data_IF_884260937962
#
_entry.id   IF_884260937962
#
_cell.length_a   1.000
_cell.length_b   1.000
_cell.length_c   1.000
_cell.angle_alpha   90.00
_cell.angle_beta   90.00
_cell.angle_gamma   90.00
#
_symmetry.space_group_name_H-M   'P 1'
#
loop_
_entity.id
_entity.type
_entity.pdbx_description
1 polymer ?
#
# COMPACT_ATOMS: atom_id res chain seq x y z
N UNK A 1 -4.59 -8.38 -15.99
CA UNK A 1 -3.58 -7.94 -15.62
C UNK A 1 -2.50 -7.22 -16.43
N UNK A 2 -2.21 -7.98 -17.32
CA UNK A 2 -1.19 -7.57 -18.85
C UNK A 2 -1.91 -5.99 -19.38
N UNK A 3 -3.20 -6.14 -18.87
CA UNK A 3 -3.68 -4.53 -19.44
C UNK A 3 -3.97 -3.46 -18.76
N UNK A 4 -3.44 -3.99 -17.30
CA UNK A 4 -3.14 -2.60 -16.73
C UNK A 4 -1.57 -2.37 -16.76
N UNK A 5 -0.79 -3.33 -16.76
CA UNK A 5 0.77 -3.17 -16.72
C UNK A 5 0.98 -2.17 -18.46
N UNK A 6 0.34 -2.53 -19.35
CA UNK A 6 0.00 -2.23 -20.52
C UNK A 6 -0.20 -0.75 -20.64
N UNK A 7 -0.96 -0.37 -20.16
CA UNK A 7 -1.69 1.05 -19.77
C UNK A 7 -1.11 2.02 -18.54
N UNK A 8 -0.16 1.35 -18.03
CA UNK A 8 0.71 1.87 -17.06
C UNK A 8 -0.36 1.98 -15.72
N UNK A 9 -1.33 1.56 -15.35
CA UNK A 9 -2.11 1.89 -14.57
C UNK A 9 -1.60 1.32 -12.97
N UNK A 10 -1.25 0.06 -12.88
CA UNK A 10 -0.16 -0.63 -11.96
C UNK A 10 1.41 0.24 -11.80
N UNK A 11 1.58 1.34 -11.34
CA UNK A 11 2.69 1.54 -11.51
C UNK A 11 3.75 1.35 -10.06
N UNK A 12 3.02 1.09 -9.05
CA UNK A 12 3.72 0.92 -7.98
C UNK A 12 3.05 -0.27 -7.46
N UNK A 13 3.94 -1.24 -6.42
CA UNK A 13 3.91 -2.14 -5.35
C UNK A 13 2.81 -2.31 -4.39
N UNK A 14 2.62 -0.55 -3.93
CA UNK A 14 0.92 -0.30 -3.55
C UNK A 14 -0.19 -0.06 -4.49
N UNK A 15 -0.13 -0.28 -5.69
CA UNK A 15 -1.25 -0.87 -6.30
C UNK A 15 -1.77 -1.61 -6.60
N UNK A 16 -1.36 -2.64 -6.07
CA UNK A 16 -1.54 -4.35 -6.29
C UNK A 16 -2.55 -4.73 -5.22
N UNK A 17 -2.90 -4.59 -4.40
CA UNK A 17 -4.15 -4.94 -3.85
C UNK A 17 -5.81 -4.04 -4.52
N UNK A 18 -4.96 -2.78 -5.03
CA UNK A 18 -6.72 -2.40 -5.20
C UNK A 18 -7.42 -3.16 -6.60
N UNK A 19 -6.66 -4.28 -6.93
CA UNK A 19 -7.18 -4.75 -8.48
C UNK A 19 -6.60 -6.02 -8.39
N UNK A 20 -5.79 -6.58 -7.42
CA UNK A 20 -5.45 -7.80 -7.23
C UNK A 20 -5.78 -8.77 -6.45
N UNK A 21 -7.00 -9.84 -6.66
CA UNK A 21 -7.69 -11.09 -6.00
C UNK A 21 -6.70 -11.69 -5.24
N UNK A 22 -6.70 -11.86 -3.68
CA UNK A 22 -5.55 -12.73 -2.82
C UNK A 22 -4.46 -11.69 -2.42
N UNK A 23 -4.06 -10.40 -3.10
CA UNK A 23 -3.05 -8.92 -2.52
C UNK A 23 -3.68 -8.28 -1.73
N UNK A 24 -3.13 -8.34 -0.67
CA UNK A 24 -3.85 -7.66 0.43
C UNK A 24 -2.64 -7.43 1.27
N UNK A 25 -2.53 -6.73 2.35
CA UNK A 25 -1.73 -6.49 3.14
C UNK A 25 -0.69 -7.41 3.60
N UNK A 26 -0.88 -8.91 4.06
CA UNK A 26 -0.23 -9.62 4.22
C UNK A 26 1.21 -10.00 3.01
N UNK A 27 0.79 -10.06 1.85
CA UNK A 27 1.21 -9.90 0.56
C UNK A 27 2.06 -8.73 0.83
N UNK A 28 1.21 -7.60 0.84
CA UNK A 28 2.07 -6.66 0.46
C UNK A 28 3.15 -6.15 0.98
N UNK A 29 3.11 -6.33 2.39
CA UNK A 29 3.71 -6.32 3.63
C UNK A 29 5.27 -6.98 2.80
N UNK A 30 5.22 -8.37 2.88
CA UNK A 30 6.25 -9.60 2.41
C UNK A 30 6.76 -8.97 1.29
N UNK A 31 6.22 -8.76 0.08
CA UNK A 31 6.91 -7.90 -1.17
C UNK A 31 8.17 -6.57 -0.61
N UNK A 32 7.13 -5.66 0.41
CA UNK A 32 7.57 -4.62 0.53
C UNK A 32 8.93 -4.69 1.53
N UNK A 33 8.82 -5.52 2.29
CA UNK A 33 9.73 -5.90 3.50
C UNK A 33 10.89 -6.52 2.59
N UNK A 34 10.89 -7.37 1.67
CA UNK A 34 11.66 -8.18 0.85
C UNK A 34 12.44 -7.22 0.22
N UNK A 35 11.97 -6.49 -0.93
CA UNK A 35 12.70 -5.46 -1.26
C UNK A 35 13.58 -4.24 -0.79
N UNK A 36 12.52 -3.98 0.75
CA UNK A 36 13.69 -2.80 1.26
C UNK A 36 14.43 -3.73 2.21
N UNK A 37 14.88 -5.21 2.57
CA UNK A 37 15.50 -5.92 3.28
C UNK A 37 16.60 -5.10 3.65
N UNK A 38 17.75 -5.19 2.49
CA UNK A 38 18.85 -4.68 2.84
C UNK A 38 18.51 -3.23 3.39
N UNK A 39 18.16 -2.52 3.24
CA UNK A 39 18.14 -1.17 4.17
C UNK A 39 17.81 -1.27 5.58
N UNK A 40 16.69 -2.31 6.08
CA UNK A 40 16.40 -2.62 6.94
C UNK A 40 17.72 -3.33 7.93
N UNK A 41 18.04 -4.24 7.49
CA UNK A 41 19.17 -5.36 8.00
C UNK A 41 20.55 -4.04 8.29
N UNK A 42 20.66 -2.93 7.51
CA UNK A 42 22.22 -1.84 7.41
C UNK A 42 21.14 -0.97 8.96
N UNK A 43 20.25 -0.61 8.86
CA UNK A 43 19.65 0.25 10.33
C UNK A 43 19.50 -1.01 10.98
N UNK A 44 18.97 -2.14 11.14
CA UNK A 44 19.14 -2.83 12.33
C UNK A 44 20.58 -3.28 12.74
N UNK A 45 21.46 -3.60 11.97
CA UNK A 45 23.24 -3.79 12.52
C UNK A 45 24.03 -2.03 12.89
N UNK A 46 23.43 -1.01 12.23
CA UNK A 46 23.77 0.27 12.85
C UNK A 46 22.91 0.33 14.62
N UNK A 47 21.85 -0.06 14.70
CA UNK A 47 21.18 -0.28 16.20
C UNK A 47 21.89 -1.40 17.17
N UNK A 48 22.36 -2.07 16.20
CA UNK A 48 23.01 -3.22 17.36
C UNK A 48 24.64 -2.84 17.43
N UNK A 49 25.32 -1.75 16.87
CA UNK A 49 26.35 -1.19 17.28
C UNK A 49 26.27 -0.09 17.89
N UNK A 50 25.34 0.82 18.20
CA UNK A 50 24.84 2.09 18.61
C UNK A 50 24.51 1.18 20.22
N UNK A 51 23.65 0.52 20.64
CA UNK A 51 23.07 -0.19 21.74
C UNK A 51 23.68 -1.65 22.29
N UNK A 52 24.92 -1.11 23.04
CA UNK A 52 25.63 -2.57 23.56
C UNK A 52 24.78 -3.94 23.87
N UNK A 53 23.21 -3.61 24.65
CA UNK A 53 22.35 -4.63 24.81
C UNK A 53 21.78 -5.50 24.07
N UNK A 54 22.04 -5.03 22.76
CA UNK A 54 21.63 -6.26 21.80
C UNK A 54 22.93 -7.28 21.98
N UNK A 55 24.59 -6.96 22.56
CA UNK A 55 25.08 -8.36 22.58
C UNK A 55 25.75 -8.30 23.73
N UNK A 56 25.01 -8.05 25.35
CA UNK A 56 25.34 -8.07 26.50
C UNK A 56 24.15 -8.89 27.37
N UNK A 57 25.13 -10.08 28.43
CA UNK A 57 23.97 -10.74 29.25
C UNK A 57 23.47 -12.32 28.08
N UNK A 58 22.17 -11.81 28.34
CA UNK A 58 21.96 -13.07 27.14
C UNK A 58 21.14 -12.49 26.03
N UNK A 59 22.02 -11.68 25.91
CA UNK A 59 21.53 -11.41 24.12
C UNK A 59 22.67 -11.84 23.63
N UNK A 60 22.14 -12.39 22.30
CA UNK A 60 23.29 -12.81 21.31
C UNK A 60 22.88 -11.74 19.97
N UNK A 61 24.41 -11.56 19.21
CA UNK A 61 24.37 -11.23 17.45
C UNK A 61 24.78 -12.81 16.52
N UNK A 62 24.25 -12.56 15.43
CA UNK A 62 25.00 -13.97 14.83
C UNK A 62 24.67 -12.90 13.59
N UNK A 63 25.92 -13.32 12.67
CA UNK A 63 26.28 -12.80 10.91
C UNK A 63 25.52 -13.71 10.15
N UNK A 64 24.36 -13.43 9.44
CA UNK A 64 23.50 -14.00 8.28
C UNK A 64 23.64 -13.57 6.72
N UNK A 65 23.95 -14.51 6.13
CA UNK A 65 24.06 -14.23 5.06
C UNK A 65 22.61 -14.11 4.02
N UNK A 66 21.83 -12.80 3.36
CA UNK A 66 20.88 -12.66 3.19
C UNK A 66 20.83 -12.22 1.40
N UNK A 67 19.86 -12.58 0.54
CA UNK A 67 19.52 -11.93 -0.26
C UNK A 67 18.76 -10.49 -0.41
N UNK A 68 19.51 -9.47 -1.19
CA UNK A 68 19.26 -7.88 -1.23
C UNK A 68 18.89 -7.50 -2.49
N UNK A 69 17.80 -6.51 -2.58
CA UNK A 69 17.13 -6.32 -3.88
C UNK A 69 18.68 -4.66 -3.98
N UNK A 70 19.26 -5.05 -5.28
CA UNK A 70 19.94 -3.84 -5.58
C UNK A 70 19.52 -2.79 -6.76
N UNK A 71 19.03 -1.81 -6.08
CA UNK A 71 18.01 -1.18 -7.11
C UNK A 71 18.22 0.10 -8.31
N UNK A 72 19.90 -0.20 -7.92
CA UNK A 72 20.71 0.25 -9.13
C UNK A 72 20.49 -0.61 -10.40
N UNK A 73 21.23 -2.36 -9.86
CA UNK A 73 21.27 -3.01 -10.97
C UNK A 73 20.05 -3.81 -11.52
N UNK A 74 18.95 -4.26 -10.67
CA UNK A 74 18.09 -4.44 -10.64
C UNK A 74 18.19 -6.13 -10.39
N UNK A 75 18.89 -6.56 -9.83
CA UNK A 75 18.78 -8.04 -9.29
C UNK A 75 18.94 -8.14 -8.14
N UNK A 76 19.15 -9.15 -7.46
CA UNK A 76 18.99 -9.63 -6.27
C UNK A 76 20.77 -10.19 -5.82
N UNK A 77 20.93 -9.45 -5.13
CA UNK A 77 22.97 -9.94 -4.62
C UNK A 77 22.57 -10.53 -3.23
N UNK A 78 23.51 -11.04 -2.60
CA UNK A 78 23.82 -11.48 -1.64
C UNK A 78 24.95 -10.52 -0.19
N UNK A 79 23.97 -10.04 0.67
CA UNK A 79 25.73 -9.78 1.62
C UNK A 79 25.04 -10.32 3.03
N UNK A 80 25.92 -9.87 4.15
CA UNK A 80 26.18 -10.89 5.18
C UNK A 80 26.03 -9.51 6.36
N UNK A 81 24.72 -9.45 7.21
CA UNK A 81 24.70 -8.40 8.54
C UNK A 81 25.09 -9.27 9.14
N UNK A 82 25.14 -8.54 10.43
CA UNK A 82 25.28 -8.71 12.04
C UNK A 82 23.73 -8.25 12.47
N UNK A 83 22.59 -9.35 13.06
CA UNK A 83 21.62 -9.11 13.08
C UNK A 83 21.48 -9.75 14.66
N UNK A 84 20.69 -9.24 15.41
CA UNK A 84 20.15 -9.75 16.86
C UNK A 84 19.49 -11.23 16.68
N UNK A 85 19.91 -11.84 17.93
CA UNK A 85 19.09 -13.44 18.02
C UNK A 85 18.29 -13.20 19.01
N UNK A 86 16.98 -13.85 18.43
CA UNK A 86 16.10 -14.26 19.84
C UNK A 86 15.60 -15.33 19.27
N UNK A 87 15.13 -16.28 20.05
CA UNK A 87 14.90 -17.72 19.74
C UNK A 87 15.57 -18.47 18.90
N UNK A 88 17.04 -18.04 18.52
CA UNK A 88 17.71 -18.88 17.71
C UNK A 88 17.05 -18.16 16.08
N UNK A 89 16.50 -17.57 16.16
CA UNK A 89 16.32 -16.77 14.63
C UNK A 89 16.91 -15.10 14.75
N UNK A 90 17.34 -14.83 13.32
CA UNK A 90 17.59 -13.35 13.66
C UNK A 90 16.72 -12.87 13.50
N UNK A 91 16.93 -11.48 13.63
CA UNK A 91 15.49 -10.10 14.06
C UNK A 91 15.60 -9.19 13.09
N UNK A 92 14.87 -8.38 12.65
CA UNK A 92 14.97 -7.14 11.83
C UNK A 92 14.15 -6.16 12.36
N UNK A 93 14.35 -4.77 12.92
CA UNK A 93 14.23 -3.94 13.16
C UNK A 93 13.46 -2.94 12.48
N UNK A 94 12.53 -2.86 12.44
CA UNK A 94 11.28 -1.93 11.68
C UNK A 94 11.24 -0.31 12.19
N UNK A 95 11.31 0.69 12.08
CA UNK A 95 11.23 2.14 12.37
C UNK A 95 9.76 1.73 12.54
N UNK A 96 8.91 2.02 14.00
CA UNK A 96 8.04 2.35 14.41
C UNK A 96 6.55 2.69 13.10
N UNK A 97 7.07 3.74 12.86
CA UNK A 97 6.08 4.60 12.38
C UNK A 97 6.11 3.99 10.34
N UNK A 98 6.57 3.11 10.10
CA UNK A 98 6.97 2.53 8.84
C UNK A 98 6.03 1.08 8.61
N UNK A 99 5.50 0.93 9.94
CA UNK A 99 4.78 -0.48 10.18
C UNK A 99 3.25 -0.08 10.58
N UNK A 100 2.30 -0.45 9.81
CA UNK A 100 1.37 -0.61 9.93
C UNK A 100 0.19 -1.41 9.48
N UNK A 101 -0.54 -1.42 10.62
CA UNK A 101 -1.72 -2.56 10.64
C UNK A 101 -2.79 -2.81 9.10
N UNK A 102 -2.64 -1.69 8.52
CA UNK A 102 -3.73 -0.99 7.35
C UNK A 102 -3.06 -1.06 6.39
N UNK A 103 -3.22 -1.02 5.36
CA UNK A 103 -2.81 -0.64 4.17
C UNK A 103 -3.13 1.17 3.63
N UNK A 104 -2.60 1.60 3.07
CA UNK A 104 -2.81 3.44 2.81
C UNK A 104 -4.03 2.98 1.48
N UNK A 105 -3.39 2.23 0.60
CA UNK A 105 -4.00 1.81 -0.48
C UNK A 105 -5.01 0.84 -0.44
N UNK A 106 -5.67 1.03 0.10
CA UNK A 106 -6.79 -0.31 0.69
C UNK A 106 -7.99 -0.39 -1.20
N UNK A 107 -8.03 -2.16 -0.80
CA UNK A 107 -9.12 -1.54 -2.05
C UNK A 107 -10.63 -1.42 -2.16
N UNK A 108 -10.77 -1.35 -0.46
CA UNK A 108 -12.42 -0.74 0.10
C UNK A 108 -12.23 0.61 -0.12
N UNK A 109 -11.38 1.40 0.57
CA UNK A 109 -11.26 3.14 0.21
C UNK A 109 -11.19 3.39 -0.93
N UNK A 110 -10.58 2.87 -1.89
CA UNK A 110 -10.00 3.59 -3.18
C UNK A 110 -11.66 3.22 -3.84
N UNK A 111 -12.46 2.28 -3.45
CA UNK A 111 -13.90 1.77 -4.13
C UNK A 111 -14.64 3.10 -3.67
N UNK A 112 -14.87 3.07 -2.02
CA UNK A 112 -15.39 4.21 -1.81
C UNK A 112 -15.79 5.47 -2.03
N UNK A 113 -13.73 6.06 -2.13
CA UNK A 113 -13.84 7.38 -2.59
C UNK A 113 -13.58 7.97 -4.09
N UNK A 114 -13.14 6.82 -4.89
CA UNK A 114 -12.37 7.11 -6.44
C UNK A 114 -13.69 6.57 -7.08
N UNK A 115 -13.52 5.34 -7.17
CA UNK A 115 -14.46 4.61 -8.19
C UNK A 115 -15.94 4.86 -7.71
N UNK A 116 -16.88 4.85 -6.63
CA UNK A 116 -17.52 4.97 -6.18
C UNK A 116 -18.16 7.25 -6.61
N UNK A 117 -17.15 7.95 -6.61
CA UNK A 117 -17.38 9.17 -6.93
C UNK A 117 -17.36 9.55 -8.21
N UNK A 118 -16.33 9.00 -9.19
CA UNK A 118 -16.32 8.90 -10.52
C UNK A 118 -18.33 8.15 -11.06
N UNK A 119 -18.43 6.93 -10.65
CA UNK A 119 -19.47 6.56 -10.94
C UNK A 119 -21.12 7.45 -10.12
N UNK A 120 -20.58 8.40 -9.55
CA UNK A 120 -21.90 9.34 -9.00
C UNK A 120 -22.00 10.73 -10.01
N UNK A 121 -20.68 10.74 -10.29
CA UNK A 121 -20.37 12.11 -11.34
C UNK A 121 -21.12 11.45 -12.82
N UNK A 122 -20.51 10.27 -13.25
CA UNK A 122 -21.44 10.25 -14.43
C UNK A 122 -23.13 9.62 -14.63
N UNK A 123 -23.38 9.30 -13.59
CA UNK A 123 -24.54 9.74 -13.33
C UNK A 123 -25.38 10.60 -13.25
N UNK A 124 -24.90 11.54 -12.94
CA UNK A 124 -25.22 13.18 -12.37
C UNK A 124 -26.17 13.54 -13.54
N UNK A 125 -27.00 14.01 -13.19
CA UNK A 125 -27.72 15.02 -13.60
C UNK A 125 -27.85 16.47 -13.47
N UNK A 126 -27.54 17.76 -14.18
CA UNK A 126 -27.55 19.08 -14.05
C UNK A 126 -29.27 19.17 -14.00
N UNK A 127 -29.28 20.37 -13.51
CA UNK A 127 -30.74 21.25 -13.06
C UNK A 127 -30.85 22.42 -14.08
N UNK A 128 -31.92 22.83 -14.06
CA UNK A 128 -32.24 24.12 -15.04
C UNK A 128 -31.07 25.12 -14.19
N UNK A 129 -30.92 25.38 -13.09
CA UNK A 129 -29.42 26.24 -12.73
C UNK A 129 -28.13 25.68 -12.34
N UNK A 130 -28.48 24.66 -13.28
CA UNK A 130 -26.48 24.19 -13.27
C UNK A 130 -26.38 23.75 -12.19
N UNK A 131 -26.85 23.00 -10.93
CA UNK A 131 -26.66 22.51 -9.68
C UNK A 131 -26.75 20.35 -10.61
N UNK A 132 -25.54 20.35 -10.08
CA UNK A 132 -25.40 18.69 -10.27
C UNK A 132 -26.50 17.44 -9.32
N UNK A 133 -27.24 17.06 -9.49
CA UNK A 133 -28.03 16.06 -8.54
C UNK A 133 -27.18 15.07 -8.21
N UNK A 134 -26.35 14.48 -7.58
CA UNK A 134 -25.61 13.19 -7.41
C UNK A 134 -26.45 12.23 -6.77
N UNK A 135 -26.43 10.82 -7.67
CA UNK A 135 -27.19 9.38 -7.01
C UNK A 135 -26.39 9.06 -5.85
N UNK A 136 -27.29 8.71 -4.72
CA UNK A 136 -26.28 8.81 -3.15
C UNK A 136 -25.74 7.69 -3.31
N UNK A 137 -23.86 6.99 -2.84
CA UNK A 137 -23.33 6.53 -2.97
C UNK A 137 -24.01 4.79 -2.46
N UNK A 138 -24.69 4.81 -1.09
CA UNK A 138 -25.33 3.50 -0.65
C UNK A 138 -26.42 3.13 -1.51
N UNK A 139 -26.87 3.80 -3.02
CA UNK A 139 -27.88 3.73 -3.95
C UNK A 139 -27.08 2.91 -4.85
N UNK A 140 -25.66 3.82 -5.50
CA UNK A 140 -25.07 2.96 -6.56
C UNK A 140 -24.58 1.50 -5.91
N UNK A 141 -23.38 1.64 -4.76
CA UNK A 141 -23.24 0.26 -4.15
C UNK A 141 -24.48 -1.25 -4.13
N UNK A 142 -25.75 -0.89 -4.59
CA UNK A 142 -26.68 -1.82 -4.84
C UNK A 142 -26.30 -2.43 -6.47
N UNK A 143 -26.58 -0.99 -7.18
CA UNK A 143 -26.81 -1.41 -8.51
C UNK A 143 -25.39 -2.45 -9.25
N UNK A 144 -26.31 -3.17 -9.92
CA UNK A 144 -25.79 -4.22 -11.46
C UNK A 144 -24.22 -3.83 -11.29
N UNK A 145 -23.01 -3.84 -11.44
CA UNK A 145 -22.09 -3.49 -12.56
C UNK A 145 -20.90 -2.82 -11.32
N UNK A 146 -21.93 -2.01 -10.35
CA UNK A 146 -21.15 -0.89 -9.49
C UNK A 146 -21.08 -1.51 -8.06
N UNK A 147 -21.37 -3.04 -7.29
CA UNK A 147 -20.97 -3.64 -6.17
C UNK A 147 -19.19 -3.58 -5.99
N UNK A 148 -19.76 -3.28 -4.83
CA UNK A 148 -17.98 -3.53 -4.35
C UNK A 148 -17.35 -4.42 -4.80
N UNK A 149 -16.10 -4.49 -5.36
CA UNK A 149 -15.48 -5.63 -5.45
C UNK A 149 -14.10 -5.84 -6.73
N UNK A 150 -12.83 -5.90 -6.38
CA UNK A 150 -11.79 -5.46 -8.10
C UNK A 150 -11.99 -5.40 -8.79
N UNK A 151 -12.86 -6.59 -9.23
CA UNK A 151 -13.25 -6.42 -10.77
C UNK A 151 -14.29 -4.96 -11.17
N UNK A 152 -15.15 -4.38 -10.07
CA UNK A 152 -15.77 -2.76 -10.52
C UNK A 152 -14.54 -2.13 -10.30
N UNK A 153 -13.53 -2.08 -9.36
CA UNK A 153 -12.17 -1.67 -9.04
C UNK A 153 -11.39 -1.67 -10.91
N UNK A 154 -11.10 -1.89 -10.96
CA UNK A 154 -10.77 -2.33 -12.70
C UNK A 154 -11.23 -1.50 -13.67
N UNK A 155 -12.94 -2.16 -13.91
CA UNK A 155 -13.63 -1.91 -15.22
C UNK A 155 -13.69 -0.20 -14.85
N UNK A 156 -14.39 0.36 -13.80
CA UNK A 156 -14.59 1.43 -13.85
C UNK A 156 -13.17 2.66 -13.36
N UNK A 157 -12.20 1.82 -12.89
CA UNK A 157 -10.69 2.63 -13.36
C UNK A 157 -10.39 3.17 -15.05
N UNK A 158 -10.81 1.66 -15.72
CA UNK A 158 -10.63 1.46 -16.84
C UNK A 158 -11.48 2.85 -17.88
N UNK A 159 -12.61 2.34 -17.78
CA UNK A 159 -13.41 3.29 -18.31
C UNK A 159 -12.83 4.85 -17.90
N UNK A 160 -12.65 5.60 -16.45
CA UNK A 160 -12.44 6.87 -16.22
C UNK A 160 -11.27 7.14 -17.00
N UNK A 161 -10.24 5.79 -17.38
CA UNK A 161 -8.92 6.24 -18.24
C UNK A 161 -8.84 6.71 -19.61
N UNK A 162 -10.03 5.97 -20.26
CA UNK A 162 -10.81 6.06 -21.29
C UNK A 162 -11.29 7.55 -21.52
N UNK A 163 -11.97 8.17 -20.51
CA UNK A 163 -12.50 9.44 -20.51
C UNK A 163 -11.33 10.38 -19.62
N UNK A 164 -10.14 10.48 -19.78
CA UNK A 164 -9.08 11.21 -19.69
C UNK A 164 -8.82 11.39 -18.01
N UNK A 165 -9.48 10.55 -17.05
CA UNK A 165 -9.66 10.84 -15.96
C UNK A 165 -8.82 9.65 -14.96
N UNK A 166 -7.65 10.29 -13.58
CA UNK A 166 -6.99 9.38 -13.23
C UNK A 166 -7.63 9.13 -12.28
N UNK A 167 -8.24 7.85 -12.03
CA UNK A 167 -8.63 7.71 -10.65
C UNK A 167 -7.66 7.37 -9.89
N UNK A 168 -6.58 6.93 -9.94
CA UNK A 168 -5.51 6.53 -8.79
C UNK A 168 -4.60 7.52 -8.65
N UNK A 169 -4.54 8.73 -9.12
CA UNK A 169 -3.54 9.91 -8.99
C UNK A 169 -4.72 10.59 -8.41
N UNK A 170 -5.56 10.79 -8.45
CA UNK A 170 -6.67 11.07 -7.51
C UNK A 170 -6.78 10.69 -6.17
N UNK A 171 -6.66 9.27 -5.86
CA UNK A 171 -6.63 8.51 -4.33
C UNK A 171 -5.91 8.73 -3.98
N UNK A 172 -4.52 8.71 -4.71
CA UNK A 172 -2.77 8.85 -3.87
C UNK A 172 -3.02 10.51 -3.77
N UNK A 173 -3.50 11.80 -4.36
CA UNK A 173 -3.38 12.62 -3.55
C UNK A 173 -4.78 12.66 -2.20
N UNK A 174 -5.63 11.48 -2.22
CA UNK A 174 -6.42 11.86 -1.08
C UNK A 174 -6.11 11.49 0.18
N UNK A 175 -5.18 9.73 -0.29
CA UNK A 175 -4.31 8.97 0.90
C UNK A 175 -3.42 10.61 1.69
N UNK A 176 -2.51 10.94 0.39
CA UNK A 176 -1.50 11.89 0.84
C UNK A 176 -1.55 13.03 1.85
N UNK A 177 -3.17 13.78 1.43
CA UNK A 177 -3.13 14.93 2.66
C UNK A 177 -3.92 14.43 3.96
N UNK A 178 -4.31 13.40 3.67
CA UNK A 178 -4.37 12.04 5.41
C UNK A 178 -3.37 12.01 6.16
N UNK A 179 -2.44 12.14 5.32
CA UNK A 179 -1.15 11.53 5.80
C UNK A 179 -0.43 13.25 6.43
N UNK A 180 -0.08 13.74 6.27
CA UNK A 180 0.24 15.30 6.30
C UNK A 180 -0.77 15.86 7.30
N UNK A 181 -1.72 16.08 7.62
CA UNK A 181 -2.84 16.08 8.63
C UNK A 181 -2.74 15.48 9.91
N UNK A 182 -1.83 14.30 9.67
CA UNK A 182 -1.60 13.98 11.11
C UNK A 182 -2.62 13.18 11.80
N UNK A 183 -3.80 12.44 10.75
CA UNK A 183 -4.48 11.51 11.22
C UNK A 183 -4.49 10.26 11.78
N UNK A 184 -3.24 10.07 11.85
CA UNK A 184 -2.88 8.62 11.98
C UNK A 184 -2.52 8.15 13.69
N UNK A 185 -2.95 9.32 14.78
CA UNK A 185 -3.36 8.88 16.16
C UNK A 185 -4.54 8.36 16.33
N UNK A 186 -4.93 7.43 16.84
CA UNK A 186 -5.26 6.81 17.51
C UNK A 186 -6.77 6.73 17.61
N UNK A 187 -7.65 5.90 16.35
CA UNK A 187 -8.96 5.83 17.24
C UNK A 187 -9.32 3.83 16.85
N UNK A 188 -8.83 3.43 17.49
CA UNK A 188 -9.25 1.84 18.06
C UNK A 188 -8.90 1.00 19.23
N UNK A 189 -8.57 2.07 20.25
CA UNK A 189 -8.81 1.03 21.29
C UNK A 189 -9.65 1.66 22.23
N UNK A 190 -11.00 0.39 22.02
CA UNK A 190 -12.29 0.30 22.85
C UNK A 190 -12.61 -0.72 23.13
#
# INVERSE_FOLDING_TARGET
MEALVRVGVLRQIEDLPLFVNGVDRDITSDVTTRIMFGPLARFTESMVAAYPEFSTGAHEVGAFKRQVWNPTALEWDEEIFTLPVADGKPLLLVPDGWARHTLLMSAGRYYETSVLSFAQLEQAVSTSDGKLILTPKERLKNQAGLRRGRKTNFLLTMRAFENEEDLLAYFKRFVDGRYDTGDSVGKNAA
#
